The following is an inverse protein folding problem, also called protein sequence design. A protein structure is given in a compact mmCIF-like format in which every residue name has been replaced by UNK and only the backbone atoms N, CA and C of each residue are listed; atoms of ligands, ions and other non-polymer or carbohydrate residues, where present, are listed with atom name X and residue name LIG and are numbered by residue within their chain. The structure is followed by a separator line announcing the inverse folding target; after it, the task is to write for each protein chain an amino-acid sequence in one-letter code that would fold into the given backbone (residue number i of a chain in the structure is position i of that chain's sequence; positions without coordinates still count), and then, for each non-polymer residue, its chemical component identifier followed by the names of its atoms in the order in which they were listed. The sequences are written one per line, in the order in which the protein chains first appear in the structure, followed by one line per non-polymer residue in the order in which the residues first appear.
data_IF_023285526160
#
_entry.id   IF_023285526160
#
_cell.length_a   1.000
_cell.length_b   1.000
_cell.length_c   1.000
_cell.angle_alpha   90.00
_cell.angle_beta   90.00
_cell.angle_gamma   90.00
#
_symmetry.space_group_name_H-M   'P 1'
#
loop_
_entity.id
_entity.type
_entity.pdbx_description
1 polymer ?
#
# COMPACT_ATOMS: atom_id res chain seq x y z
N UNK A 1 8.30 23.15 -28.86
CA UNK A 1 7.79 22.57 -27.56
C UNK A 1 8.96 21.97 -26.86
N UNK A 2 9.12 22.79 -26.14
CA UNK A 2 9.84 22.49 -25.08
C UNK A 2 8.76 21.48 -23.68
N UNK A 3 9.08 21.21 -23.72
CA UNK A 3 9.14 20.16 -21.90
C UNK A 3 10.56 19.62 -21.79
N UNK A 4 11.63 19.77 -20.85
CA UNK A 4 12.44 18.35 -20.75
C UNK A 4 12.38 17.69 -20.18
N UNK A 5 13.53 16.56 -20.24
CA UNK A 5 14.43 15.15 -19.97
C UNK A 5 13.95 15.94 -18.05
N UNK A 6 13.74 14.97 -17.88
CA UNK A 6 13.69 14.47 -16.38
C UNK A 6 14.73 13.43 -15.83
N UNK A 7 16.03 13.18 -15.67
CA UNK A 7 16.51 12.35 -15.19
C UNK A 7 16.69 12.90 -13.67
N UNK A 8 16.27 12.30 -12.49
CA UNK A 8 16.87 12.61 -11.18
C UNK A 8 16.44 11.46 -10.46
N UNK A 9 17.47 10.59 -10.58
CA UNK A 9 17.99 9.58 -9.30
C UNK A 9 18.00 10.82 -8.36
N UNK A 10 16.58 10.89 -7.24
CA UNK A 10 16.63 11.79 -5.92
C UNK A 10 16.17 10.29 -4.81
N UNK A 11 17.25 9.55 -4.43
CA UNK A 11 16.85 8.93 -3.27
C UNK A 11 16.18 10.07 -1.96
N UNK A 12 15.47 9.12 -1.16
CA UNK A 12 15.19 10.03 0.08
C UNK A 12 13.93 10.80 0.70
N UNK A 13 12.57 10.32 0.34
CA UNK A 13 11.70 11.49 0.83
C UNK A 13 10.50 10.69 1.55
N UNK A 14 11.21 10.23 3.13
CA UNK A 14 9.92 10.14 3.88
C UNK A 14 9.11 11.20 3.73
N UNK A 15 8.34 11.27 4.88
CA UNK A 15 6.75 11.58 5.05
C UNK A 15 6.10 12.67 4.23
N UNK A 16 5.47 11.84 3.65
CA UNK A 16 4.59 12.66 2.99
C UNK A 16 3.11 11.34 3.72
N UNK A 17 2.95 11.42 4.74
CA UNK A 17 0.96 11.29 5.36
C UNK A 17 0.28 12.40 4.93
N UNK A 18 -0.42 12.48 4.05
CA UNK A 18 -1.46 13.66 3.50
C UNK A 18 -2.99 12.76 4.61
N UNK A 19 -3.21 13.85 5.31
CA UNK A 19 -4.38 13.28 6.14
C UNK A 19 -5.86 13.62 5.25
N UNK A 20 -6.66 12.50 5.73
CA UNK A 20 -7.84 12.87 4.82
C UNK A 20 -8.49 11.41 3.93
N UNK A 21 -9.66 11.22 4.58
CA UNK A 21 -11.13 11.02 4.36
C UNK A 21 -11.63 9.84 5.51
N UNK A 22 -12.81 10.20 5.76
CA UNK A 22 -13.89 9.90 6.64
C UNK A 22 -14.27 8.39 6.77
N UNK A 23 -14.09 7.87 8.15
CA UNK A 23 -13.94 6.06 8.48
C UNK A 23 -15.58 6.20 8.76
N UNK A 24 -15.96 5.96 6.93
CA UNK A 24 -17.45 5.06 7.13
C UNK A 24 -16.86 3.50 7.35
N UNK A 25 -17.05 2.95 8.61
CA UNK A 25 -16.57 2.02 8.83
C UNK A 25 -17.84 1.27 8.43
N UNK A 26 -17.91 0.07 7.16
CA UNK A 26 -18.35 -0.81 6.64
C UNK A 26 -17.53 -1.78 7.85
N UNK A 27 -18.60 -2.56 8.70
CA UNK A 27 -17.83 -4.12 9.60
C UNK A 27 -18.19 -4.74 8.59
N UNK A 28 -17.05 -4.89 7.81
CA UNK A 28 -16.63 -6.25 7.17
C UNK A 28 -15.31 -6.91 7.59
N UNK A 29 -15.01 -7.83 7.66
CA UNK A 29 -13.61 -8.67 8.10
C UNK A 29 -12.87 -8.00 9.40
N UNK A 30 -12.71 -8.88 10.88
CA UNK A 30 -12.04 -8.96 11.93
C UNK A 30 -10.63 -9.43 11.46
N UNK A 31 -10.72 -10.60 10.51
CA UNK A 31 -9.22 -10.60 10.11
C UNK A 31 -8.32 -9.42 9.45
N UNK A 32 -9.32 -8.65 8.71
CA UNK A 32 -8.30 -7.67 7.86
C UNK A 32 -7.90 -6.66 9.33
N UNK A 33 -8.80 -6.23 10.29
CA UNK A 33 -9.36 -5.00 11.09
C UNK A 33 -7.66 -5.93 12.42
N UNK A 34 -7.79 -7.45 12.78
CA UNK A 34 -6.68 -7.82 13.51
C UNK A 34 -5.46 -7.45 12.72
N UNK A 35 -5.09 -8.10 11.29
CA UNK A 35 -4.34 -7.79 10.92
C UNK A 35 -3.65 -6.83 10.53
N UNK A 36 -4.37 -5.52 10.27
CA UNK A 36 -4.23 -4.02 10.37
C UNK A 36 -3.24 -3.36 11.64
N UNK A 37 -4.38 -3.97 12.71
CA UNK A 37 -3.83 -3.44 13.82
C UNK A 37 -2.24 -4.55 14.87
N UNK A 38 -1.86 -5.60 13.95
CA UNK A 38 -0.48 -6.49 14.27
C UNK A 38 0.01 -5.55 14.12
N UNK A 39 0.28 -5.01 12.66
CA UNK A 39 1.27 -4.79 12.20
C UNK A 39 1.13 -3.17 11.83
N UNK A 40 0.43 -2.75 12.61
CA UNK A 40 0.17 -1.01 12.71
C UNK A 40 -0.04 -0.36 11.28
N UNK A 41 -0.48 -0.72 10.41
CA UNK A 41 -0.81 -0.12 9.03
C UNK A 41 -1.27 0.91 8.94
N UNK A 42 -0.83 1.98 8.46
CA UNK A 42 -2.11 3.02 8.16
C UNK A 42 -3.74 2.73 7.50
N UNK A 43 -4.42 3.58 7.30
CA UNK A 43 -5.14 4.23 6.47
C UNK A 43 -5.09 3.41 4.98
N UNK A 44 -4.04 4.35 4.30
CA UNK A 44 -3.52 4.43 3.24
C UNK A 44 -3.00 2.60 3.13
N UNK A 45 -1.94 2.38 3.92
CA UNK A 45 -1.44 1.27 3.19
C UNK A 45 -2.80 -0.04 3.54
N UNK A 46 -4.06 0.58 4.11
CA UNK A 46 -4.98 -0.93 4.73
C UNK A 46 -5.69 -0.61 3.20
N UNK A 47 -5.68 0.57 2.05
CA UNK A 47 -6.44 0.87 1.17
C UNK A 47 -5.32 -0.23 0.41
N UNK A 48 -4.12 -0.30 0.27
CA UNK A 48 -3.16 -0.81 -1.02
C UNK A 48 -3.12 -1.79 -0.62
N UNK A 49 -3.54 -2.56 0.62
CA UNK A 49 -3.29 -4.39 1.13
C UNK A 49 -4.55 -4.82 0.40
N UNK A 50 -5.56 -4.40 0.58
CA UNK A 50 -7.13 -4.69 0.42
C UNK A 50 -6.76 -4.75 -1.67
N UNK A 51 -6.28 -4.25 -2.22
CA UNK A 51 -6.11 -4.16 -3.77
C UNK A 51 -5.16 -5.24 -3.84
N UNK A 52 -4.59 -5.45 -3.30
CA UNK A 52 -2.95 -6.19 -3.33
C UNK A 52 -3.85 -7.81 -2.89
N UNK A 53 -4.52 -8.06 -2.29
CA UNK A 53 -5.63 -8.92 -1.59
C UNK A 53 -6.56 -9.37 -3.03
N UNK A 54 -6.61 -8.47 -3.91
CA UNK A 54 -7.55 -8.43 -4.82
C UNK A 54 -6.90 -8.95 -6.03
N UNK A 55 -5.53 -9.10 -6.08
CA UNK A 55 -4.66 -9.22 -7.13
C UNK A 55 -4.35 -8.15 -8.22
N UNK A 56 -4.68 -7.04 -7.46
CA UNK A 56 -4.53 -5.88 -8.36
C UNK A 56 -3.07 -5.52 -8.71
N UNK A 57 -2.46 -5.15 -9.89
CA UNK A 57 -0.98 -4.72 -10.16
C UNK A 57 -0.67 -3.09 -9.97
N UNK A 58 0.53 -2.58 -9.98
CA UNK A 58 0.58 -1.49 -9.46
C UNK A 58 -0.15 -0.21 -10.22
N UNK A 59 -0.01 -0.48 -11.44
CA UNK A 59 -0.72 0.55 -12.74
C UNK A 59 -2.80 0.49 -12.08
N UNK A 60 -3.19 -0.58 -11.98
CA UNK A 60 -4.28 -0.63 -11.25
C UNK A 60 -4.81 0.00 -10.39
N UNK A 61 -3.54 -0.51 -9.23
CA UNK A 61 -3.92 0.27 -7.65
C UNK A 61 -3.81 1.65 -8.02
N UNK A 62 -2.53 2.28 -8.76
CA UNK A 62 -2.51 3.64 -8.87
C UNK A 62 -3.59 4.35 -9.40
N UNK A 63 -4.64 3.85 -10.80
CA UNK A 63 -5.79 4.59 -11.05
C UNK A 63 -6.53 4.44 -9.98
N UNK A 64 -7.09 2.98 -9.67
CA UNK A 64 -8.20 2.99 -8.41
C UNK A 64 -8.26 4.28 -7.48
N UNK A 65 -6.32 4.20 -7.08
CA UNK A 65 -6.70 5.48 -5.63
C UNK A 65 -5.84 6.42 -6.22
N UNK A 66 -6.28 6.99 -7.36
CA UNK A 66 -5.96 8.03 -8.33
C UNK A 66 -4.33 8.93 -7.73
N UNK A 67 -3.86 8.00 -7.40
CA UNK A 67 -2.03 8.50 -7.20
C UNK A 67 -1.26 7.38 -8.31
N UNK A 68 0.21 8.16 -8.12
CA UNK A 68 1.52 7.50 -8.92
C UNK A 68 1.95 6.08 -8.51
N UNK A 69 1.83 5.40 -9.72
CA UNK A 69 2.63 4.22 -9.31
C UNK A 69 3.34 4.38 -8.67
N UNK A 70 4.81 5.25 -8.18
CA UNK A 70 5.54 4.97 -7.71
C UNK A 70 4.94 5.80 -6.19
N UNK A 71 4.41 5.89 -6.20
CA UNK A 71 4.01 6.30 -4.59
C UNK A 71 3.08 5.10 -3.93
N UNK A 72 2.10 4.30 -5.14
CA UNK A 72 1.86 2.60 -4.53
C UNK A 72 3.27 1.76 -4.18
N UNK A 73 4.32 1.68 -4.73
CA UNK A 73 5.52 1.21 -4.93
C UNK A 73 6.19 0.98 -3.76
N UNK A 74 5.94 2.72 -2.92
CA UNK A 74 6.28 3.04 -1.87
C UNK A 74 5.36 2.37 -0.66
N UNK A 75 4.29 2.56 -0.79
CA UNK A 75 3.50 2.16 0.19
C UNK A 75 3.44 0.64 0.33
N UNK A 76 3.49 -0.09 -0.91
CA UNK A 76 3.73 -1.91 -1.11
C UNK A 76 5.09 -1.95 0.09
N UNK A 77 6.54 -1.29 -0.17
CA UNK A 77 7.46 -1.24 0.30
C UNK A 77 7.36 -1.21 1.99
N UNK A 78 6.40 -0.09 2.44
CA UNK A 78 6.10 0.18 3.68
C UNK A 78 5.57 -1.21 3.95
N UNK A 79 4.32 -1.26 3.70
CA UNK A 79 3.51 -2.80 4.00
C UNK A 79 4.66 -3.76 4.32
N UNK A 80 5.41 -4.31 3.35
CA UNK A 80 6.23 -5.89 3.49
C UNK A 80 7.45 -5.40 4.82
N UNK A 81 7.66 -3.90 4.41
CA UNK A 81 8.58 -3.70 5.65
C UNK A 81 8.25 -3.58 7.45
N UNK A 82 6.58 -3.28 7.36
CA UNK A 82 6.14 -3.95 8.35
C UNK A 82 5.18 -5.34 8.82
N UNK A 83 5.51 -5.89 8.17
CA UNK A 83 5.16 -7.02 7.63
C UNK A 83 6.12 -8.04 7.90
N UNK A 84 7.26 -7.76 7.60
CA UNK A 84 8.24 -8.08 7.96
C UNK A 84 7.99 -9.47 6.69
N UNK A 85 7.60 -9.07 5.32
CA UNK A 85 7.21 -10.05 3.97
C UNK A 85 8.45 -9.39 3.29
N UNK A 86 9.25 -10.74 2.41
CA UNK A 86 9.79 -9.98 1.07
C UNK A 86 9.31 -10.04 0.00
N UNK A 87 8.37 -10.24 -0.03
CA UNK A 87 7.59 -10.08 -1.57
C UNK A 87 5.62 -9.66 -1.38
N UNK A 88 5.28 -9.35 -2.39
CA UNK A 88 4.20 -9.14 -2.41
C UNK A 88 3.30 -10.58 -2.36
N UNK A 89 3.61 -11.65 -2.68
CA UNK A 89 3.08 -13.19 -2.29
C UNK A 89 3.22 -13.53 -1.31
N UNK A 90 4.40 -13.25 -0.69
CA UNK A 90 4.68 -13.78 1.00
C UNK A 90 3.66 -12.74 1.90
N UNK A 91 3.42 -11.59 1.51
CA UNK A 91 2.51 -10.99 2.03
C UNK A 91 0.78 -11.82 2.02
N UNK A 92 0.78 -11.75 0.76
CA UNK A 92 -0.59 -12.54 0.46
C UNK A 92 -1.00 -14.06 1.24
N UNK A 93 0.58 -14.49 1.05
CA UNK A 93 0.48 -16.13 2.03
C UNK A 93 0.25 -15.94 3.61
N UNK A 94 0.69 -15.12 4.07
CA UNK A 94 0.69 -14.30 5.58
C UNK A 94 -0.56 -13.93 5.71
N UNK A 95 -1.08 -13.00 5.16
CA UNK A 95 -2.65 -12.94 5.69
C UNK A 95 -3.51 -14.06 5.69
N UNK A 96 -3.30 -14.84 4.46
CA UNK A 96 -4.29 -16.22 4.30
C UNK A 96 -3.73 -16.97 5.55
N UNK A 97 -3.36 -17.31 5.97
CA UNK A 97 -2.43 -18.05 7.49
C UNK A 97 -1.89 -19.11 6.65
N UNK A 98 -1.00 -18.92 5.73
CA UNK A 98 -0.13 -20.27 5.45
C UNK A 98 1.14 -20.28 5.66
N UNK A 99 1.09 -18.88 7.13
CA UNK A 99 2.80 -18.87 7.30
C UNK A 99 3.14 -19.72 8.79
#
# INVERSE_FOLDING_TARGET
MVVELIPREAEDAGETAAPGHDPDATPGNGKKAGFVQKYGLSSRETEVLTLILGGMNTAAMAEALHISESTVKTHVKNILRKTDTASRNVLMALYMGEG
#
